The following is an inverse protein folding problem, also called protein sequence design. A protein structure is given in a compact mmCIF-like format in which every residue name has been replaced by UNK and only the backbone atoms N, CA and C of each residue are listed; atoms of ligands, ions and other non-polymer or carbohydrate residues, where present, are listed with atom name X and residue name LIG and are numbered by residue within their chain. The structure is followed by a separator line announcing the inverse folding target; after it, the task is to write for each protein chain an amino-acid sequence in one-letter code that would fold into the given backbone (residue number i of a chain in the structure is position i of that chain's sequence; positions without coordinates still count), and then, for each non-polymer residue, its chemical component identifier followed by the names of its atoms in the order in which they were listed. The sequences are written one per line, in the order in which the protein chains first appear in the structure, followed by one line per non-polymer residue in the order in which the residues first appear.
data_IF_159120209794
#
_entry.id   IF_159120209794
#
_cell.length_a   1.000
_cell.length_b   1.000
_cell.length_c   1.000
_cell.angle_alpha   90.00
_cell.angle_beta   90.00
_cell.angle_gamma   90.00
#
_symmetry.space_group_name_H-M   'P 1'
#
loop_
_entity.id
_entity.type
_entity.pdbx_description
1 polymer ?
#
# COMPACT_ATOMS: atom_id res chain seq x y z
N UNK A 1 26.17 -3.27 14.54
CA UNK A 1 25.15 -4.06 13.86
C UNK A 1 25.38 -5.37 13.27
N UNK A 2 26.45 -5.42 12.16
CA UNK A 2 26.95 -6.17 11.38
C UNK A 2 27.09 -7.53 12.42
N UNK A 3 27.90 -7.43 13.44
CA UNK A 3 28.84 -8.27 13.99
C UNK A 3 27.52 -9.17 14.91
N UNK A 4 26.49 -8.63 15.25
CA UNK A 4 25.51 -9.45 16.21
C UNK A 4 24.24 -9.78 14.83
N UNK A 5 24.22 -9.27 13.97
CA UNK A 5 23.67 -10.45 12.94
C UNK A 5 24.66 -11.38 12.77
N UNK A 6 25.84 -11.65 12.05
CA UNK A 6 26.69 -12.75 12.01
C UNK A 6 26.57 -13.16 13.31
N UNK A 7 26.94 -13.13 14.42
CA UNK A 7 26.58 -14.17 15.76
C UNK A 7 25.47 -15.08 15.90
N UNK A 8 24.11 -14.24 15.29
CA UNK A 8 23.18 -14.91 15.27
C UNK A 8 22.73 -15.62 13.91
N UNK A 9 23.43 -15.35 13.09
CA UNK A 9 23.32 -15.94 11.74
C UNK A 9 24.13 -17.71 11.95
N UNK A 10 25.19 -17.65 12.86
CA UNK A 10 26.03 -18.69 13.68
C UNK A 10 24.89 -19.40 14.61
N UNK A 11 24.51 -18.62 15.37
CA UNK A 11 23.70 -19.48 16.02
C UNK A 11 22.47 -20.38 15.87
N UNK A 12 21.82 -19.87 14.51
CA UNK A 12 20.84 -20.07 13.54
C UNK A 12 21.33 -21.65 12.96
N UNK A 13 22.37 -20.86 12.14
CA UNK A 13 23.16 -22.44 12.11
C UNK A 13 22.86 -23.70 12.41
N UNK A 14 23.81 -23.72 13.73
CA UNK A 14 23.72 -24.64 14.79
C UNK A 14 22.50 -25.07 15.11
N UNK A 15 21.41 -24.47 15.51
CA UNK A 15 20.12 -24.96 15.78
C UNK A 15 19.71 -25.51 14.08
N UNK A 16 19.51 -25.34 13.20
CA UNK A 16 19.31 -26.04 12.39
C UNK A 16 19.82 -27.18 11.88
N UNK A 17 21.19 -27.49 12.35
CA UNK A 17 22.08 -28.67 11.83
C UNK A 17 21.85 -29.80 13.27
N UNK A 18 21.43 -29.08 14.52
CA UNK A 18 20.51 -30.00 15.21
C UNK A 18 19.14 -30.34 15.26
N UNK A 19 18.37 -29.57 14.27
CA UNK A 19 16.91 -30.52 13.90
C UNK A 19 17.37 -31.06 12.65
N UNK A 20 18.36 -30.86 11.48
CA UNK A 20 18.99 -31.77 10.85
C UNK A 20 19.26 -33.33 11.44
N UNK A 21 19.81 -33.14 12.15
CA UNK A 21 19.79 -34.39 13.11
C UNK A 21 19.42 -34.94 13.79
N UNK A 22 18.05 -34.33 14.17
CA UNK A 22 16.85 -34.93 15.29
C UNK A 22 16.03 -35.40 14.07
N UNK A 23 16.03 -35.20 12.91
CA UNK A 23 15.09 -35.29 11.71
C UNK A 23 15.73 -36.93 10.77
N UNK A 24 17.29 -36.71 11.10
CA UNK A 24 17.87 -37.91 10.79
C UNK A 24 17.65 -39.28 11.42
N UNK A 25 17.02 -38.94 12.71
CA UNK A 25 16.57 -39.92 13.53
C UNK A 25 15.10 -40.30 13.43
N UNK A 26 14.35 -39.61 13.50
CA UNK A 26 12.77 -39.49 13.28
C UNK A 26 12.42 -38.53 11.76
N UNK A 27 12.49 -39.11 11.31
CA UNK A 27 12.15 -38.23 9.81
C UNK A 27 10.69 -38.29 8.97
N UNK A 28 9.74 -39.01 10.18
CA UNK A 28 8.28 -38.63 9.99
C UNK A 28 8.05 -37.53 10.66
N UNK A 29 8.61 -37.10 11.49
CA UNK A 29 8.29 -35.81 12.34
C UNK A 29 7.77 -34.36 11.41
N UNK A 30 6.78 -33.88 11.15
CA UNK A 30 6.28 -33.25 10.37
C UNK A 30 6.67 -31.50 10.55
N UNK A 31 6.45 -31.58 12.08
CA UNK A 31 6.86 -30.18 13.17
C UNK A 31 8.62 -29.50 13.06
N UNK A 32 9.26 -31.40 13.04
CA UNK A 32 10.86 -30.91 12.47
C UNK A 32 10.88 -30.35 11.30
N UNK A 33 10.12 -31.11 10.19
CA UNK A 33 10.80 -30.50 8.76
C UNK A 33 10.08 -28.99 8.35
N UNK A 34 8.71 -28.43 8.96
CA UNK A 34 8.52 -27.34 9.10
C UNK A 34 9.40 -26.47 9.96
N UNK A 35 10.03 -26.53 11.31
CA UNK A 35 10.95 -25.85 11.61
C UNK A 35 12.60 -26.09 10.92
N UNK A 36 13.09 -26.76 10.14
CA UNK A 36 14.00 -26.55 9.43
C UNK A 36 13.92 -25.81 8.17
N UNK A 37 12.40 -26.03 7.48
CA UNK A 37 12.24 -24.75 6.49
C UNK A 37 12.44 -23.43 7.43
N UNK A 38 11.99 -23.29 7.97
CA UNK A 38 12.11 -21.55 8.84
C UNK A 38 12.88 -21.31 9.50
N UNK A 39 14.11 -22.10 9.80
CA UNK A 39 14.87 -21.88 10.16
C UNK A 39 15.77 -21.30 9.08
N UNK A 40 15.84 -22.31 7.68
CA UNK A 40 16.12 -21.71 6.84
C UNK A 40 15.98 -20.71 6.15
N UNK A 41 14.46 -20.12 5.73
CA UNK A 41 14.61 -19.17 5.59
C UNK A 41 14.88 -17.88 6.35
N UNK A 42 14.88 -17.71 7.27
CA UNK A 42 15.33 -17.22 8.20
C UNK A 42 16.72 -16.97 8.27
N UNK A 43 17.59 -18.04 7.66
CA UNK A 43 19.24 -17.71 7.77
C UNK A 43 19.16 -17.13 6.58
N UNK A 44 18.47 -17.08 5.67
CA UNK A 44 18.71 -16.89 3.94
C UNK A 44 18.08 -14.94 3.87
N UNK A 45 17.53 -14.98 4.96
CA UNK A 45 16.92 -13.22 5.09
C UNK A 45 18.28 -12.89 5.87
N UNK A 46 18.27 -13.27 6.95
CA UNK A 46 19.89 -12.68 7.64
C UNK A 46 20.90 -12.63 6.93
N UNK A 47 21.28 -13.67 5.54
CA UNK A 47 22.45 -13.67 5.16
C UNK A 47 21.94 -11.97 3.72
N UNK A 48 21.19 -12.26 3.24
CA UNK A 48 20.86 -10.80 2.58
C UNK A 48 20.71 -9.90 3.23
N UNK A 49 20.49 -9.73 4.39
CA UNK A 49 20.52 -8.41 5.47
C UNK A 49 22.05 -8.14 5.70
N UNK A 50 23.00 -9.28 5.84
CA UNK A 50 24.20 -8.33 5.80
C UNK A 50 24.86 -8.62 4.25
N UNK A 51 24.64 -8.81 3.03
CA UNK A 51 24.99 -8.77 1.63
C UNK A 51 24.53 -7.20 1.65
N UNK A 52 23.67 -7.20 2.22
CA UNK A 52 22.51 -5.68 1.50
C UNK A 52 23.09 -4.63 2.04
N UNK A 53 23.70 -4.42 3.24
CA UNK A 53 24.47 -3.88 4.27
C UNK A 53 26.00 -3.35 3.13
N UNK A 54 26.15 -1.73 3.15
CA UNK A 54 27.26 -2.00 2.06
C UNK A 54 28.42 -1.88 3.32
N UNK A 55 29.11 -3.27 3.40
CA UNK A 55 30.41 -2.89 3.85
C UNK A 55 31.20 -3.02 2.67
N UNK A 56 32.16 -2.18 3.31
CA UNK A 56 33.18 -1.76 2.72
C UNK A 56 34.25 -3.05 2.73
N UNK A 57 34.47 -4.11 1.54
CA UNK A 57 35.65 -5.03 1.74
C UNK A 57 35.09 -5.15 -0.08
N UNK A 58 36.85 -5.18 0.29
CA UNK A 58 37.49 -5.56 -1.42
C UNK A 58 36.92 -6.60 -2.13
N UNK A 59 36.57 -6.73 -2.81
CA UNK A 59 36.86 -7.97 -4.26
C UNK A 59 38.11 -7.96 -5.01
N UNK A 60 39.05 -8.86 -4.85
CA UNK A 60 40.46 -8.71 -5.31
C UNK A 60 39.47 -10.17 -6.33
N UNK A 61 38.91 -9.79 -7.11
CA UNK A 61 39.11 -11.14 -8.47
C UNK A 61 38.62 -10.44 -9.65
N UNK A 62 39.79 -11.09 -10.52
CA UNK A 62 40.25 -10.77 -11.65
C UNK A 62 39.11 -11.33 -12.92
N UNK A 63 38.60 -10.40 -13.68
CA UNK A 63 38.42 -10.78 -14.83
C UNK A 63 38.20 -9.68 -15.90
N UNK A 64 39.17 -9.51 -16.71
CA UNK A 64 39.79 -8.12 -17.66
C UNK A 64 38.67 -8.56 -18.72
N UNK A 65 37.62 -7.86 -18.66
CA UNK A 65 36.45 -7.63 -19.92
C UNK A 65 35.64 -6.73 -19.65
N UNK A 66 36.02 -5.46 -19.36
CA UNK A 66 35.21 -4.33 -19.03
C UNK A 66 35.26 -2.96 -18.50
N UNK A 67 36.40 -2.09 -18.00
CA UNK A 67 36.72 -1.11 -17.82
C UNK A 67 35.71 -0.37 -16.97
N UNK A 68 35.66 -0.45 -15.62
CA UNK A 68 34.32 0.54 -15.19
C UNK A 68 35.37 1.74 -15.04
N UNK A 69 35.16 2.46 -16.19
CA UNK A 69 35.72 3.92 -16.23
C UNK A 69 35.25 4.55 -14.71
N UNK A 70 35.80 4.63 -14.03
CA UNK A 70 35.85 4.82 -12.37
C UNK A 70 35.28 6.48 -12.50
N UNK A 71 34.57 7.19 -13.01
CA UNK A 71 33.78 7.99 -12.90
C UNK A 71 33.92 8.51 -11.68
N UNK A 72 34.72 9.93 -11.12
CA UNK A 72 34.76 10.43 -9.66
C UNK A 72 33.71 11.43 -9.93
N UNK A 73 32.22 10.76 -9.65
CA UNK A 73 31.46 11.95 -9.66
C UNK A 73 31.31 13.21 -8.62
N UNK A 74 31.21 14.49 -9.28
CA UNK A 74 31.33 15.25 -8.55
C UNK A 74 29.52 16.37 -8.56
N UNK A 75 29.52 16.68 -7.32
CA UNK A 75 28.23 17.68 -7.55
C UNK A 75 27.76 19.08 -8.51
N UNK A 76 26.80 18.23 -9.49
CA UNK A 76 26.61 19.19 -10.31
C UNK A 76 27.02 18.20 -11.66
N UNK A 77 27.24 16.89 -11.52
CA UNK A 77 27.81 16.31 -12.61
C UNK A 77 26.44 15.58 -13.01
N UNK A 78 25.83 15.58 -14.65
CA UNK A 78 25.18 15.19 -15.60
C UNK A 78 25.50 13.68 -15.60
N UNK A 79 24.28 12.80 -15.00
CA UNK A 79 24.18 11.47 -14.76
C UNK A 79 22.99 10.59 -15.63
N UNK A 80 22.97 9.58 -15.86
CA UNK A 80 21.85 8.69 -15.99
C UNK A 80 21.72 7.37 -14.97
N UNK A 81 20.12 7.92 -14.45
CA UNK A 81 19.85 6.79 -13.17
C UNK A 81 18.26 6.34 -13.60
N UNK A 82 18.55 5.15 -13.08
CA UNK A 82 16.95 4.10 -13.25
C UNK A 82 15.84 4.90 -11.84
N UNK A 83 14.82 5.22 -12.65
CA UNK A 83 13.68 5.62 -11.82
C UNK A 83 12.50 4.56 -10.71
N UNK A 84 12.80 4.78 -10.05
CA UNK A 84 11.84 3.23 -8.86
C UNK A 84 10.54 3.37 -9.47
N UNK A 85 9.94 4.09 -9.80
CA UNK A 85 8.69 3.71 -10.32
C UNK A 85 8.81 2.85 -11.31
N UNK A 86 9.16 3.26 -12.90
CA UNK A 86 8.90 2.47 -14.09
C UNK A 86 10.38 1.54 -14.13
N UNK A 87 11.50 1.40 -13.73
CA UNK A 87 12.53 0.84 -14.08
C UNK A 87 13.23 1.21 -15.00
N UNK A 88 12.71 2.96 -15.39
CA UNK A 88 13.36 3.39 -17.06
C UNK A 88 14.66 4.08 -16.27
N UNK A 89 15.69 4.13 -17.26
CA UNK A 89 16.80 5.16 -17.35
C UNK A 89 16.55 6.57 -17.69
N UNK A 90 16.55 7.65 -17.03
CA UNK A 90 16.41 9.07 -17.30
C UNK A 90 17.52 9.93 -16.79
N UNK A 91 17.29 11.36 -17.38
CA UNK A 91 18.70 12.17 -17.42
C UNK A 91 18.57 12.98 -15.94
N UNK A 92 19.24 12.75 -14.89
CA UNK A 92 19.29 13.40 -14.09
C UNK A 92 20.73 14.08 -13.28
N UNK A 93 20.63 15.07 -12.38
CA UNK A 93 21.94 16.11 -11.79
C UNK A 93 21.93 15.57 -10.32
N UNK A 94 23.36 15.58 -10.05
CA UNK A 94 23.87 15.20 -9.06
C UNK A 94 23.73 16.12 -8.01
N UNK A 95 22.60 16.18 -7.03
CA UNK A 95 22.49 17.21 -5.84
C UNK A 95 23.45 17.21 -4.68
N UNK A 96 23.64 16.40 -4.46
CA UNK A 96 24.58 16.27 -3.18
C UNK A 96 24.85 14.65 -3.44
N UNK A 97 26.25 14.45 -3.02
CA UNK A 97 27.16 12.97 -2.99
C UNK A 97 27.39 12.73 -0.99
N UNK A 98 27.44 11.18 -0.86
CA UNK A 98 27.34 11.22 0.40
C UNK A 98 27.97 9.93 -0.01
N UNK A 99 29.58 10.43 0.37
CA UNK A 99 31.20 9.57 0.17
C UNK A 99 30.91 8.39 1.52
N UNK A 100 30.62 8.64 2.61
CA UNK A 100 30.40 7.91 3.33
C UNK A 100 29.60 6.41 3.21
N UNK A 101 28.73 6.79 2.51
CA UNK A 101 27.85 5.25 2.48
C UNK A 101 27.82 5.37 0.99
N UNK A 102 28.24 5.91 -0.11
CA UNK A 102 28.70 5.98 -1.86
C UNK A 102 27.80 6.28 -2.29
N UNK A 103 26.60 6.92 -1.94
CA UNK A 103 25.54 7.46 -2.34
C UNK A 103 24.95 8.41 -3.03
N UNK A 104 24.50 9.18 -4.09
CA UNK A 104 24.24 10.51 -4.62
C UNK A 104 23.01 10.19 -4.39
N UNK A 105 22.33 11.75 -4.14
CA UNK A 105 20.89 12.47 -4.40
C UNK A 105 20.90 13.26 -5.98
N UNK A 106 20.35 12.43 -6.20
CA UNK A 106 19.91 13.21 -7.81
C UNK A 106 18.54 13.85 -8.30
N UNK A 107 18.36 14.58 -9.16
CA UNK A 107 17.06 15.14 -9.37
C UNK A 107 17.21 15.07 -10.65
N UNK A 108 16.11 14.26 -11.13
CA UNK A 108 15.47 13.77 -12.32
C UNK A 108 15.36 15.15 -13.38
N UNK A 109 15.93 15.14 -14.51
CA UNK A 109 15.45 16.33 -15.23
C UNK A 109 14.14 16.20 -16.17
N UNK A 110 13.80 17.64 -16.02
CA UNK A 110 12.29 17.49 -16.27
C UNK A 110 10.58 17.41 -15.99
N UNK A 111 11.52 16.54 -14.53
CA UNK A 111 10.08 16.16 -13.15
C UNK A 111 10.42 16.63 -12.13
N UNK A 112 11.86 16.70 -11.84
CA UNK A 112 11.81 17.69 -10.67
C UNK A 112 11.87 16.87 -9.22
N UNK A 113 11.78 15.45 -9.63
CA UNK A 113 11.65 14.80 -8.61
C UNK A 113 12.87 14.60 -8.00
N UNK A 114 13.68 14.38 -6.49
CA UNK A 114 14.68 13.59 -6.29
C UNK A 114 14.93 12.50 -5.40
N UNK A 115 15.77 11.65 -6.14
CA UNK A 115 15.81 10.00 -5.16
C UNK A 115 17.68 9.90 -5.03
N UNK A 116 17.94 9.26 -4.07
CA UNK A 116 18.47 8.74 -3.31
C UNK A 116 19.30 7.52 -3.91
N UNK A 117 20.20 7.26 -4.65
CA UNK A 117 20.74 5.95 -5.60
C UNK A 117 21.94 5.64 -5.55
N UNK A 118 22.67 4.60 -5.21
CA UNK A 118 23.98 4.33 -4.73
C UNK A 118 24.71 4.76 -6.49
N UNK A 119 26.51 5.06 -6.31
CA UNK A 119 26.75 5.84 -7.28
C UNK A 119 27.17 4.49 -7.81
N UNK A 120 27.17 3.12 -7.66
CA UNK A 120 27.33 2.27 -8.49
C UNK A 120 26.44 1.82 -10.23
N UNK A 121 25.01 2.53 -9.33
CA UNK A 121 23.93 2.61 -10.54
C UNK A 121 23.81 3.47 -11.79
N UNK A 122 24.85 4.78 -10.99
CA UNK A 122 25.00 5.83 -12.14
C UNK A 122 25.47 5.85 -12.75
N UNK A 123 24.87 5.71 -14.15
CA UNK A 123 25.63 5.93 -15.06
C UNK A 123 25.87 7.16 -15.98
N UNK A 124 27.23 7.80 -16.64
CA UNK A 124 27.71 8.61 -17.49
C UNK A 124 26.53 9.20 -18.34
N UNK A 125 26.30 10.51 -17.80
CA UNK A 125 25.50 11.21 -19.27
C UNK A 125 26.05 10.95 -20.84
N UNK A 126 25.42 10.45 -21.29
CA UNK A 126 26.15 10.27 -22.77
C UNK A 126 26.18 11.45 -23.18
N UNK A 127 27.37 12.18 -23.49
CA UNK A 127 27.82 13.87 -23.62
C UNK A 127 28.17 13.17 -24.91
N UNK A 128 27.57 13.03 -25.94
CA UNK A 128 27.99 12.60 -27.41
C UNK A 128 27.44 12.71 -28.91
N UNK A 129 27.08 14.45 -28.44
CA UNK A 129 27.02 14.78 -30.13
C UNK A 129 25.68 14.88 -30.57
N UNK A 130 24.91 16.43 -30.71
CA UNK A 130 24.42 16.44 -32.06
C UNK A 130 24.32 15.71 -33.38
N UNK A 131 23.66 14.35 -33.44
CA UNK A 131 24.28 14.36 -34.85
C UNK A 131 22.25 14.77 -35.51
N UNK A 132 23.17 15.86 -36.02
CA UNK A 132 22.09 16.04 -37.49
C UNK A 132 22.37 14.51 -38.28
N UNK A 133 21.15 13.95 -38.81
CA UNK A 133 20.48 13.11 -39.83
C UNK A 133 20.88 11.95 -39.43
N UNK A 134 19.93 10.65 -39.12
CA UNK A 134 19.30 10.47 -39.90
C UNK A 134 18.21 9.46 -39.18
N UNK A 135 16.86 9.10 -39.29
CA UNK A 135 15.78 8.05 -39.45
C UNK A 135 15.48 7.91 -38.34
N UNK A 136 14.66 8.39 -37.66
CA UNK A 136 13.91 7.94 -36.57
C UNK A 136 13.01 9.34 -35.69
N UNK A 137 11.79 9.11 -35.96
CA UNK A 137 10.74 9.86 -35.47
C UNK A 137 11.06 10.06 -33.96
N UNK A 138 11.67 10.66 -33.48
CA UNK A 138 11.44 11.13 -32.08
C UNK A 138 10.09 12.10 -31.92
N UNK A 139 8.98 11.50 -31.34
CA UNK A 139 7.71 12.32 -31.08
C UNK A 139 8.16 13.77 -30.38
N UNK A 140 7.88 14.82 -31.21
CA UNK A 140 7.76 16.36 -30.26
C UNK A 140 7.98 16.24 -29.10
N UNK A 141 8.61 17.11 -28.61
CA UNK A 141 7.90 17.13 -27.00
C UNK A 141 6.60 17.63 -27.06
N UNK A 142 5.63 18.82 -28.16
CA UNK A 142 4.66 18.72 -28.04
C UNK A 142 3.83 17.48 -28.22
N UNK A 143 3.78 16.68 -28.34
CA UNK A 143 3.25 15.40 -28.96
C UNK A 143 3.49 14.44 -27.71
N UNK A 144 4.74 14.24 -26.89
CA UNK A 144 4.87 13.40 -25.16
C UNK A 144 3.88 14.00 -24.79
N UNK A 145 3.83 15.83 -24.44
CA UNK A 145 2.59 16.26 -23.21
C UNK A 145 1.55 16.25 -24.16
N UNK A 146 1.16 15.93 -25.15
CA UNK A 146 -0.21 15.41 -25.36
C UNK A 146 -0.92 14.44 -25.36
N UNK A 147 0.69 13.21 -25.58
CA UNK A 147 0.08 11.42 -25.12
C UNK A 147 0.01 11.57 -23.97
N UNK A 148 0.53 12.47 -22.72
CA UNK A 148 0.72 12.47 -21.49
C UNK A 148 -0.96 12.65 -20.89
N UNK A 149 -1.06 13.80 -21.44
CA UNK A 149 -2.67 14.74 -21.18
C UNK A 149 -3.91 13.44 -21.50
N UNK A 150 -3.65 12.72 -22.84
CA UNK A 150 -4.86 12.43 -23.59
C UNK A 150 -4.81 10.93 -23.07
N UNK A 151 -3.57 10.48 -22.27
CA UNK A 151 -3.40 9.29 -20.95
C UNK A 151 -4.13 9.88 -19.65
N UNK A 152 -3.91 10.21 -19.52
CA UNK A 152 -4.58 11.08 -18.12
C UNK A 152 -5.97 11.05 -18.10
N UNK A 153 -6.53 11.88 -19.55
CA UNK A 153 -7.76 12.01 -19.72
C UNK A 153 -8.38 10.81 -19.84
N UNK A 154 -7.78 9.52 -20.45
CA UNK A 154 -8.45 7.99 -20.62
C UNK A 154 -8.62 7.82 -19.19
N UNK A 155 -7.24 7.67 -18.77
CA UNK A 155 -7.71 7.21 -17.00
C UNK A 155 -8.81 8.01 -16.19
N UNK A 156 -8.73 9.49 -16.31
CA UNK A 156 -9.91 10.15 -15.76
C UNK A 156 -11.23 9.11 -15.77
N UNK A 157 -11.71 9.27 -17.51
CA UNK A 157 -12.63 8.76 -18.18
C UNK A 157 -13.25 7.36 -17.53
N UNK A 158 -12.40 6.67 -17.70
CA UNK A 158 -12.59 5.11 -16.79
C UNK A 158 -13.10 5.27 -15.49
N UNK A 159 -12.22 5.92 -14.94
CA UNK A 159 -12.33 5.91 -13.51
C UNK A 159 -13.99 6.58 -13.27
N UNK A 160 -14.40 7.25 -13.55
CA UNK A 160 -15.85 8.03 -13.66
C UNK A 160 -16.56 7.42 -14.43
N UNK A 161 -16.35 6.56 -15.14
CA UNK A 161 -17.48 5.53 -15.88
C UNK A 161 -17.24 4.48 -14.73
N UNK A 162 -16.23 3.83 -14.42
CA UNK A 162 -16.83 2.63 -13.08
C UNK A 162 -17.39 3.59 -11.89
N UNK A 163 -16.47 4.41 -11.17
CA UNK A 163 -17.86 5.93 -10.35
C UNK A 163 -18.79 5.39 -11.13
N UNK A 164 -19.55 5.95 -11.72
CA UNK A 164 -20.78 6.24 -12.21
C UNK A 164 -21.30 4.87 -12.30
N UNK A 165 -21.11 3.97 -13.02
CA UNK A 165 -21.82 2.42 -13.25
C UNK A 165 -22.15 1.70 -12.08
N UNK A 166 -21.11 2.07 -10.85
CA UNK A 166 -21.51 1.70 -9.59
C UNK A 166 -22.30 2.13 -8.68
N UNK A 167 -22.71 3.58 -9.19
CA UNK A 167 -23.82 4.52 -8.35
C UNK A 167 -24.68 4.18 -8.84
N UNK A 168 -25.18 3.55 -10.18
CA UNK A 168 -26.37 3.25 -11.27
C UNK A 168 -26.68 2.01 -10.47
N UNK A 169 -25.61 1.20 -10.32
CA UNK A 169 -25.80 -0.43 -9.83
C UNK A 169 -26.79 0.13 -8.33
N UNK A 170 -26.07 1.13 -7.69
CA UNK A 170 -26.65 1.21 -6.14
C UNK A 170 -28.24 1.91 -6.44
N UNK A 171 -28.08 3.28 -7.32
CA UNK A 171 -29.72 3.86 -7.44
C UNK A 171 -30.49 2.77 -8.35
N UNK A 172 -30.15 1.76 -9.24
CA UNK A 172 -30.96 0.67 -9.66
C UNK A 172 -31.29 -0.63 -7.93
N UNK A 173 -30.40 -0.57 -7.56
CA UNK A 173 -31.03 -1.47 -6.10
C UNK A 173 -31.87 -0.70 -5.09
N UNK A 174 -31.47 0.36 -5.32
CA UNK A 174 -32.32 1.62 -4.17
C UNK A 174 -33.47 1.63 -5.22
N UNK A 175 -34.10 1.74 -5.88
CA UNK A 175 -35.17 1.63 -7.26
C UNK A 175 -35.91 0.80 -7.00
N UNK A 176 -35.17 -0.87 -7.07
CA UNK A 176 -35.65 -2.14 -7.22
C UNK A 176 -35.90 -2.30 -5.60
N UNK A 177 -35.70 -1.76 -4.90
CA UNK A 177 -36.25 -2.10 -3.42
C UNK A 177 -37.25 -0.78 -3.31
N UNK A 178 -37.46 0.40 -4.03
CA UNK A 178 -38.45 0.92 -3.57
C UNK A 178 -39.78 0.69 -4.31
N UNK A 179 -39.55 -0.07 -5.10
CA UNK A 179 -40.58 -0.71 -6.37
C UNK A 179 -41.49 -2.21 -5.02
N UNK A 180 -40.01 -2.79 -4.48
CA UNK A 180 -40.63 -3.86 -4.23
C UNK A 180 -41.74 -3.40 -3.07
N UNK A 181 -41.18 -2.28 -1.68
CA UNK A 181 -41.86 -1.60 -0.81
C UNK A 181 -43.02 -1.08 -1.50
N UNK A 182 -43.62 0.07 -2.06
CA UNK A 182 -44.71 0.09 -3.21
C UNK A 182 -45.37 -0.95 -3.37
N UNK A 183 -45.15 -1.67 -4.32
CA UNK A 183 -45.85 -3.54 -4.74
C UNK A 183 -46.75 -3.90 -3.46
N UNK A 184 -45.57 -3.99 -2.20
CA UNK A 184 -46.32 -4.77 -0.92
C UNK A 184 -47.47 -3.44 -0.61
N UNK A 185 -47.56 -2.08 -0.16
CA UNK A 185 -48.16 -1.36 -0.03
C UNK A 185 -49.18 -0.66 -0.45
N UNK A 186 -49.58 -1.39 -2.34
CA UNK A 186 -50.24 -0.96 -3.06
C UNK A 186 -51.33 -1.84 -3.08
N UNK A 187 -51.15 -3.28 -2.36
CA UNK A 187 -51.84 -4.35 -2.43
C UNK A 187 -52.73 -4.74 -1.49
N UNK A 188 -52.16 -3.98 -0.47
CA UNK A 188 -53.31 -4.49 0.88
C UNK A 188 -52.89 -3.07 1.43
N UNK A 189 -54.52 -2.46 2.22
CA UNK A 189 -54.21 -1.24 3.23
C UNK A 189 -54.52 -0.29 2.90
N UNK A 190 -55.04 0.66 2.22
CA UNK A 190 -55.79 2.01 2.90
C UNK A 190 -55.50 2.44 4.77
N UNK A 191 -54.35 2.90 4.95
CA UNK A 191 -54.12 3.22 6.52
C UNK A 191 -52.61 2.78 6.82
N UNK A 192 -52.41 3.57 7.30
CA UNK A 192 -50.88 3.27 8.03
C UNK A 192 -49.94 2.75 7.54
N UNK A 193 -48.54 3.36 7.08
CA UNK A 193 -47.45 3.29 7.81
C UNK A 193 -46.50 4.78 7.82
N UNK A 194 -46.71 4.98 9.22
CA UNK A 194 -46.24 6.14 9.36
C UNK A 194 -44.33 5.62 9.47
N UNK A 195 -43.80 6.23 8.79
CA UNK A 195 -42.21 6.27 8.55
C UNK A 195 -41.27 5.21 9.52
N UNK A 196 -40.76 4.64 8.70
CA UNK A 196 -39.54 3.56 9.71
C UNK A 196 -38.82 4.19 10.38
N UNK A 197 -39.12 3.53 11.60
CA UNK A 197 -38.68 4.03 12.88
C UNK A 197 -36.67 3.89 12.88
N UNK A 198 -36.86 3.29 11.85
CA UNK A 198 -34.88 2.97 11.39
C UNK A 198 -34.89 3.53 10.20
N UNK A 199 -35.33 4.56 9.60
CA UNK A 199 -35.16 5.53 8.38
C UNK A 199 -33.92 6.11 8.77
N UNK A 200 -33.30 6.31 7.81
CA UNK A 200 -31.76 7.37 7.79
C UNK A 200 -32.74 8.80 8.04
N UNK A 201 -31.90 9.60 8.74
CA UNK A 201 -32.77 10.71 8.92
C UNK A 201 -32.24 11.85 8.01
N UNK A 202 -33.25 12.72 6.97
CA UNK A 202 -32.82 13.44 6.27
C UNK A 202 -32.29 14.73 6.25
N UNK A 203 -31.48 15.03 7.86
CA UNK A 203 -30.82 16.18 7.70
C UNK A 203 -29.06 15.29 8.03
N UNK A 204 -28.64 16.07 8.48
CA UNK A 204 -26.88 16.28 8.27
C UNK A 204 -26.89 15.50 10.06
N UNK A 205 -27.76 15.71 10.80
CA UNK A 205 -27.18 15.67 12.43
C UNK A 205 -28.33 14.85 12.66
N UNK A 206 -29.02 13.84 12.15
CA UNK A 206 -29.86 12.90 11.94
C UNK A 206 -29.28 11.97 13.06
N UNK A 207 -29.30 11.04 14.33
CA UNK A 207 -28.79 9.78 14.72
C UNK A 207 -29.91 9.00 14.39
N UNK A 208 -29.49 7.70 14.33
CA UNK A 208 -30.64 6.95 14.51
C UNK A 208 -30.30 6.14 15.68
N UNK A 209 -31.15 5.19 16.32
CA UNK A 209 -31.27 4.78 17.66
C UNK A 209 -32.43 3.78 17.59
N UNK A 210 -32.18 3.14 18.66
CA UNK A 210 -33.23 2.46 18.91
C UNK A 210 -33.69 2.71 20.58
N UNK A 211 -35.04 2.90 20.14
CA UNK A 211 -35.91 3.36 21.15
C UNK A 211 -36.65 4.87 20.59
N UNK A 212 -36.39 5.34 19.81
CA UNK A 212 -36.91 6.47 19.15
C UNK A 212 -38.36 6.08 18.30
N UNK A 213 -39.35 5.51 18.15
CA UNK A 213 -40.27 5.80 17.01
C UNK A 213 -40.74 7.03 16.83
N UNK A 214 -40.03 7.72 15.84
CA UNK A 214 -40.50 8.84 14.95
C UNK A 214 -40.34 10.59 15.60
N UNK A 215 -39.76 9.92 16.90
CA UNK A 215 -39.99 11.63 17.70
C UNK A 215 -38.49 11.73 18.11
N UNK A 216 -37.95 12.72 17.28
CA UNK A 216 -36.24 13.34 17.41
C UNK A 216 -35.89 14.24 18.92
N UNK A 217 -37.27 14.91 19.53
CA UNK A 217 -36.77 15.37 20.35
C UNK A 217 -37.74 15.83 21.77
N UNK A 218 -38.21 14.27 22.08
CA UNK A 218 -38.88 13.98 23.59
C UNK A 218 -38.24 13.21 24.20
N UNK A 219 -37.59 13.09 25.41
CA UNK A 219 -36.92 12.23 26.15
C UNK A 219 -37.59 10.65 26.03
N UNK A 220 -36.58 9.64 26.35
CA UNK A 220 -37.56 8.65 26.58
C UNK A 220 -38.01 8.68 28.37
N UNK A 221 -39.71 7.94 27.56
CA UNK A 221 -41.15 7.90 28.42
C UNK A 221 -40.37 7.57 29.81
N UNK A 222 -40.21 8.65 31.02
CA UNK A 222 -40.02 8.55 32.27
C UNK A 222 -41.18 7.66 33.12
N UNK A 223 -40.43 6.89 33.86
CA UNK A 223 -40.69 5.02 34.19
C UNK A 223 -41.90 5.83 35.82
N UNK A 224 -42.66 5.85 35.65
CA UNK A 224 -44.05 6.14 37.07
C UNK A 224 -44.12 5.51 37.73
N UNK A 225 -43.15 5.24 39.31
CA UNK A 225 -43.11 4.09 39.89
C UNK A 225 -44.25 3.90 40.88
N UNK A 226 -45.06 2.85 40.83
CA UNK A 226 -46.69 2.91 41.31
C UNK A 226 -46.44 2.22 42.61
N UNK A 227 -45.44 2.08 43.25
CA UNK A 227 -45.18 1.83 44.92
C UNK A 227 -46.15 2.24 45.78
N UNK A 228 -46.90 3.12 45.25
CA UNK A 228 -47.66 3.49 46.60
C UNK A 228 -49.01 3.28 46.95
N UNK A 229 -49.19 2.10 46.43
CA UNK A 229 -50.64 1.08 46.18
C UNK A 229 -50.68 -0.24 47.14
N UNK A 230 -49.99 -0.41 47.87
CA UNK A 230 -49.78 -1.24 48.60
C UNK A 230 -49.67 -1.08 50.14
N UNK A 231 -50.91 -1.01 51.01
CA UNK A 231 -51.01 -0.93 52.36
C UNK A 231 -52.66 -1.16 52.24
N UNK A 232 -52.12 -2.39 53.27
CA UNK A 232 -53.42 -2.85 54.08
C UNK A 232 -53.93 -4.38 53.82
N UNK A 233 -53.03 -5.61 54.26
CA UNK A 233 -53.94 -6.65 55.02
C UNK A 233 -53.17 -7.34 55.77
N UNK A 234 -52.63 -6.86 56.91
CA UNK A 234 -52.22 -7.35 58.27
C UNK A 234 -53.70 -8.34 58.81
N UNK A 235 -53.89 -9.31 59.30
CA UNK A 235 -54.93 -9.91 60.12
C UNK A 235 -54.01 -9.90 61.65
N UNK A 236 -54.65 -9.77 62.54
CA UNK A 236 -54.10 -10.04 63.99
C UNK A 236 -54.42 -11.86 64.33
N UNK A 237 -53.38 -12.15 65.29
CA UNK A 237 -53.50 -13.41 66.23
C UNK A 237 -52.44 -13.05 66.95
#
# INVERSE_FOLDING_TARGET
MSDDLVKQLASYKAQLHQVEAALSTDADNEDLVKLQKDLQEVIELTKDLLSSQPSVAIPNSRNPAATPVSHSWEVGDSCMAVWSEDGQLYEAEIEEIDEENGTAAITFLGYGNAEVIPLVNLKPAEEGKKSEEDGGKSKSRKEQIAQQREYKKKKALKKAQRMKELEQEREDQKVKWQQFNNKAYSKNKKGQVKRSIFASPESVNGKVGVGTCGIADKPMTQYQDTSKYNVRHLMPQ
#
